data_IF_152366968836
#
_entry.id   IF_152366968836
#
_cell.length_a   1.000
_cell.length_b   1.000
_cell.length_c   1.000
_cell.angle_alpha   90.00
_cell.angle_beta   90.00
_cell.angle_gamma   90.00
#
_symmetry.space_group_name_H-M   'P 1'
#
loop_
_entity.id
_entity.type
_entity.pdbx_description
1 polymer ?
#
# COMPACT_ATOMS: atom_id res chain seq x y z
N UNK A 1 -0.85 -68.89 -31.21
CA UNK A 1 -0.61 -68.40 -32.40
C UNK A 1 -1.49 -66.66 -33.16
N UNK A 2 -0.14 -66.10 -33.16
CA UNK A 2 -0.02 -65.94 -34.55
C UNK A 2 -0.99 -64.77 -35.69
N UNK A 3 -0.91 -63.78 -35.92
CA UNK A 3 -0.28 -62.97 -36.21
C UNK A 3 -0.80 -61.26 -36.10
N UNK A 4 -0.53 -60.34 -36.20
CA UNK A 4 0.29 -59.25 -37.05
C UNK A 4 -0.55 -58.63 -37.57
N UNK A 5 -0.91 -57.41 -37.21
CA UNK A 5 -0.65 -55.77 -37.47
C UNK A 5 -0.87 -55.57 -38.69
N UNK A 6 -1.66 -54.62 -39.07
CA UNK A 6 -1.79 -53.30 -40.27
C UNK A 6 -1.51 -51.61 -39.55
N UNK A 7 -0.38 -51.13 -39.46
CA UNK A 7 -0.71 -49.53 -39.34
C UNK A 7 -1.17 -48.12 -40.30
N UNK A 8 -1.45 -47.05 -39.75
CA UNK A 8 -1.73 -45.80 -40.34
C UNK A 8 -2.83 -45.32 -40.10
N UNK A 9 -3.89 -44.18 -40.03
CA UNK A 9 -3.01 -42.91 -40.50
C UNK A 9 -3.44 -42.20 -39.30
N UNK A 10 -2.30 -41.07 -39.12
CA UNK A 10 -2.67 -39.75 -38.61
C UNK A 10 -3.72 -39.57 -38.66
N UNK A 11 -3.59 -37.82 -37.01
CA UNK A 11 -4.04 -36.79 -37.51
C UNK A 11 -3.55 -36.45 -35.81
N UNK A 12 -2.58 -35.71 -35.89
CA UNK A 12 -1.60 -35.03 -34.83
C UNK A 12 -2.39 -33.52 -35.18
N UNK A 13 -3.60 -33.24 -34.36
CA UNK A 13 -4.06 -31.60 -34.18
C UNK A 13 -2.98 -30.66 -33.35
N UNK A 14 -1.78 -30.45 -33.31
CA UNK A 14 -1.34 -29.60 -33.24
C UNK A 14 -2.14 -27.85 -33.45
N UNK A 15 -2.77 -27.32 -32.43
CA UNK A 15 -3.46 -25.70 -32.58
C UNK A 15 -1.75 -24.84 -32.00
N UNK A 16 -0.99 -24.87 -32.90
CA UNK A 16 0.17 -23.87 -32.75
C UNK A 16 -1.06 -22.21 -32.62
N UNK A 17 -0.97 -21.89 -31.41
CA UNK A 17 -1.69 -20.54 -31.38
C UNK A 17 -0.37 -19.45 -31.38
N UNK A 18 -0.38 -18.40 -32.40
CA UNK A 18 0.26 -17.80 -32.85
C UNK A 18 0.76 -16.77 -31.98
N UNK A 19 2.14 -16.62 -31.22
CA UNK A 19 2.88 -14.98 -30.97
C UNK A 19 2.28 -14.13 -32.30
N UNK A 20 1.30 -13.11 -31.54
CA UNK A 20 0.98 -11.73 -31.39
C UNK A 20 1.81 -10.79 -30.77
N UNK A 21 3.25 -10.24 -31.52
CA UNK A 21 3.75 -9.13 -30.47
C UNK A 21 2.85 -7.82 -30.63
N UNK A 22 2.40 -7.58 -29.29
CA UNK A 22 2.02 -6.23 -28.84
C UNK A 22 2.84 -5.59 -28.29
N UNK A 23 2.70 -4.41 -28.72
CA UNK A 23 3.76 -3.42 -28.72
C UNK A 23 4.14 -2.73 -27.10
N UNK A 24 5.39 -2.71 -26.97
CA UNK A 24 5.16 -1.13 -26.19
C UNK A 24 4.37 0.12 -26.18
N UNK A 25 3.35 0.32 -25.60
CA UNK A 25 2.92 1.22 -25.23
C UNK A 25 3.26 1.93 -23.84
N UNK A 26 4.39 3.24 -23.87
CA UNK A 26 4.71 3.99 -23.28
C UNK A 26 3.49 4.81 -23.58
N UNK A 27 2.55 4.62 -22.43
CA UNK A 27 1.45 6.06 -22.92
C UNK A 27 1.08 6.40 -21.18
N UNK A 28 1.05 7.24 -20.70
CA UNK A 28 0.79 7.95 -19.68
C UNK A 28 -0.40 7.04 -18.69
N UNK A 29 0.49 6.68 -17.32
CA UNK A 29 -0.73 6.43 -16.42
C UNK A 29 -1.37 7.49 -15.91
N UNK A 30 -2.63 8.20 -16.64
CA UNK A 30 -3.55 8.74 -15.96
C UNK A 30 -4.97 7.96 -15.86
N UNK A 31 -5.25 6.67 -15.54
CA UNK A 31 -5.78 6.05 -15.28
C UNK A 31 -6.54 6.59 -14.31
N UNK A 32 -7.82 7.48 -14.69
CA UNK A 32 -8.46 7.89 -13.57
C UNK A 32 -8.87 6.49 -12.60
N UNK A 33 -8.81 5.69 -11.77
CA UNK A 33 -9.05 4.57 -11.08
C UNK A 33 -10.47 5.43 -10.72
N UNK A 34 -11.67 4.77 -10.98
CA UNK A 34 -12.76 5.35 -10.61
C UNK A 34 -12.87 4.38 -9.00
N UNK A 35 -13.31 5.67 -8.33
CA UNK A 35 -12.88 6.05 -6.57
C UNK A 35 -13.76 4.88 -5.63
N UNK A 36 -12.95 4.07 -5.43
CA UNK A 36 -13.93 2.51 -4.59
C UNK A 36 -14.33 3.42 -3.23
N UNK A 37 -13.77 4.30 -3.48
CA UNK A 37 -14.86 5.45 -1.73
C UNK A 37 -15.81 5.75 -1.95
N UNK A 38 -17.21 5.39 -1.43
CA UNK A 38 -18.11 6.16 -1.13
C UNK A 38 -18.29 7.63 -1.18
N UNK A 39 -17.14 8.25 -0.68
CA UNK A 39 -16.45 9.53 -0.23
C UNK A 39 -15.60 10.34 -1.13
N UNK A 40 -15.66 9.64 -1.96
CA UNK A 40 -14.84 10.14 -3.30
C UNK A 40 -13.14 10.19 -2.46
N UNK A 41 -12.51 11.05 -3.43
CA UNK A 41 -10.84 10.78 -3.34
C UNK A 41 -10.21 12.13 -3.20
N UNK A 42 -10.28 12.47 -2.04
CA UNK A 42 -9.60 13.73 -1.36
C UNK A 42 -8.64 13.87 -1.42
N UNK A 43 -7.25 14.74 -1.93
CA UNK A 43 -5.82 14.53 -1.57
C UNK A 43 -5.36 13.62 -0.42
N UNK A 44 -6.10 14.23 0.51
CA UNK A 44 -5.39 13.40 2.31
C UNK A 44 -6.09 12.12 2.11
N UNK A 45 -7.40 12.18 1.63
CA UNK A 45 -7.61 10.58 1.45
C UNK A 45 -6.86 9.34 0.47
N UNK A 46 -6.49 10.30 -1.00
CA UNK A 46 -4.93 9.67 -1.45
C UNK A 46 -3.91 9.06 -0.67
N UNK A 47 -3.36 10.24 -0.01
CA UNK A 47 -2.64 10.12 1.08
C UNK A 47 -2.52 9.37 1.93
N UNK A 48 -3.17 8.98 2.69
CA UNK A 48 -3.95 8.21 3.90
C UNK A 48 -3.70 7.05 3.59
N UNK A 49 -4.04 6.56 1.78
CA UNK A 49 -4.00 5.27 1.40
C UNK A 49 -2.13 4.80 1.34
N UNK A 50 -1.77 5.77 0.15
CA UNK A 50 0.05 5.48 0.25
C UNK A 50 0.79 5.61 1.47
N UNK A 51 -0.08 6.28 2.82
CA UNK A 51 0.68 5.79 3.80
C UNK A 51 0.48 4.01 4.31
N UNK A 52 -1.01 4.23 4.27
CA UNK A 52 -0.77 2.62 4.80
C UNK A 52 -0.31 1.52 3.73
N UNK A 53 0.18 1.70 2.37
CA UNK A 53 0.88 0.75 1.49
C UNK A 53 2.11 0.94 1.70
N UNK A 54 2.79 2.22 2.11
CA UNK A 54 4.09 2.49 2.39
C UNK A 54 3.82 1.53 4.01
N UNK A 55 3.44 1.56 4.89
CA UNK A 55 3.52 0.84 6.22
C UNK A 55 3.52 -0.70 6.14
N UNK A 56 2.87 -1.37 5.34
CA UNK A 56 2.69 -2.74 5.01
C UNK A 56 3.91 -3.09 3.80
N UNK A 57 4.69 -1.88 3.11
CA UNK A 57 5.99 -2.31 2.60
C UNK A 57 7.29 -1.95 3.58
N UNK A 58 7.10 -0.99 4.34
CA UNK A 58 8.22 -1.40 5.96
C UNK A 58 7.63 -2.71 6.60
N UNK A 59 6.63 -2.73 7.13
CA UNK A 59 6.65 -4.14 8.06
C UNK A 59 6.84 -5.12 7.28
N UNK A 60 6.86 -5.59 5.55
CA UNK A 60 7.83 -6.48 4.81
C UNK A 60 9.36 -6.30 5.00
N UNK A 61 9.55 -5.20 4.98
CA UNK A 61 10.95 -5.00 5.01
C UNK A 61 11.52 -5.22 6.16
N UNK A 62 10.96 -4.61 7.74
CA UNK A 62 11.21 -5.48 8.80
C UNK A 62 11.32 -7.19 8.76
N UNK A 63 10.45 -7.33 8.50
CA UNK A 63 10.05 -9.11 8.54
C UNK A 63 11.40 -9.73 8.08
N UNK A 64 11.88 -8.99 6.55
CA UNK A 64 13.17 -9.85 5.83
C UNK A 64 14.01 -9.38 6.08
N UNK A 65 14.19 -9.06 7.62
CA UNK A 65 15.51 -8.11 7.66
C UNK A 65 16.09 -6.73 6.44
N UNK A 66 15.68 -6.43 5.50
CA UNK A 66 15.63 -5.84 5.01
C UNK A 66 15.83 -3.85 5.40
N UNK A 67 16.67 -3.58 4.49
CA UNK A 67 17.05 -2.35 5.57
C UNK A 67 15.36 -1.00 5.05
N UNK A 68 14.61 -0.21 5.94
CA UNK A 68 13.59 0.54 5.64
C UNK A 68 13.74 1.26 4.77
N UNK A 69 12.85 1.76 3.63
CA UNK A 69 12.92 2.37 3.09
C UNK A 69 11.33 3.74 3.09
N UNK A 70 11.47 4.44 3.12
CA UNK A 70 10.22 5.51 3.31
C UNK A 70 10.32 6.49 2.01
N UNK A 71 9.38 6.64 0.73
CA UNK A 71 9.29 6.79 -0.79
C UNK A 71 7.88 7.99 -0.76
N UNK A 72 7.40 8.08 0.03
CA UNK A 72 5.92 9.30 0.08
C UNK A 72 6.65 10.42 0.94
N UNK A 73 6.15 11.33 0.76
CA UNK A 73 6.17 12.52 1.51
C UNK A 73 4.91 13.01 2.40
N UNK A 74 4.96 12.57 3.70
CA UNK A 74 4.32 12.35 4.71
C UNK A 74 4.05 13.77 5.33
N UNK A 75 4.54 14.82 5.02
CA UNK A 75 4.65 16.34 5.37
C UNK A 75 3.20 17.08 4.82
N UNK A 76 3.22 16.30 3.28
CA UNK A 76 1.93 16.73 3.01
C UNK A 76 0.75 16.16 3.52
N UNK A 77 0.30 15.70 4.65
CA UNK A 77 -0.70 15.16 5.46
C UNK A 77 -1.10 17.04 5.93
N UNK A 78 -0.49 17.98 6.63
CA UNK A 78 -0.49 18.99 6.81
C UNK A 78 -1.28 19.84 5.80
N UNK A 79 -1.17 19.95 5.01
CA UNK A 79 -1.91 20.82 3.92
C UNK A 79 -2.53 20.12 2.04
N UNK A 80 -2.69 18.74 2.44
CA UNK A 80 -3.40 18.39 1.28
C UNK A 80 -5.36 18.51 1.90
N UNK A 81 -6.06 18.19 0.51
CA UNK A 81 -7.08 18.51 0.65
C UNK A 81 -8.22 17.62 1.02
N UNK A 82 -8.81 17.72 2.63
CA UNK A 82 -9.60 16.49 3.02
C UNK A 82 -10.71 16.80 2.57
N UNK A 83 -11.90 15.74 2.44
CA UNK A 83 -13.05 15.26 2.03
C UNK A 83 -14.05 16.26 3.13
N UNK A 84 -13.65 16.12 4.76
CA UNK A 84 -14.18 17.26 6.08
C UNK A 84 -12.98 18.33 6.25
N UNK A 85 -12.72 19.03 5.62
CA UNK A 85 -11.82 20.22 5.57
C UNK A 85 -11.50 20.65 6.87
N UNK A 86 -13.11 20.79 8.29
CA UNK A 86 -13.10 21.20 9.03
C UNK A 86 -12.50 20.41 10.20
N UNK A 87 -12.56 19.21 9.79
CA UNK A 87 -12.01 18.10 11.32
C UNK A 87 -10.58 18.47 11.07
N UNK A 88 -9.56 18.67 9.67
CA UNK A 88 -7.78 18.58 9.90
C UNK A 88 -7.73 20.19 10.20
N UNK A 89 -8.18 21.35 9.98
CA UNK A 89 -8.45 22.55 10.03
C UNK A 89 -7.94 22.08 11.87
N UNK A 90 -9.13 21.41 13.22
CA UNK A 90 -8.67 21.44 14.20
C UNK A 90 -6.78 21.08 14.65
N UNK A 91 -7.04 22.17 15.69
CA UNK A 91 -6.06 21.39 16.77
C UNK A 91 -5.54 19.98 17.02
N UNK A 92 -6.73 19.43 17.44
CA UNK A 92 -6.76 17.68 17.85
C UNK A 92 -6.62 17.05 16.40
N UNK A 93 -6.40 17.69 15.29
CA UNK A 93 -5.93 17.14 14.38
C UNK A 93 -4.11 17.57 13.90
N UNK A 94 -3.85 18.68 14.15
CA UNK A 94 -2.34 18.84 14.30
C UNK A 94 -1.53 18.18 15.13
N UNK A 95 -2.11 18.03 16.38
CA UNK A 95 -1.66 17.48 17.50
C UNK A 95 -0.95 15.63 17.31
N UNK A 96 -2.40 15.01 15.99
CA UNK A 96 -1.75 13.86 15.70
C UNK A 96 -1.27 13.65 14.78
N UNK A 97 -0.93 14.77 13.63
CA UNK A 97 -0.62 14.95 12.73
C UNK A 97 0.83 15.04 13.07
N UNK A 98 1.32 15.89 14.13
CA UNK A 98 2.66 16.01 14.46
C UNK A 98 3.37 15.09 15.14
N UNK A 99 2.26 13.84 16.12
CA UNK A 99 2.48 12.56 16.88
C UNK A 99 3.19 11.86 15.78
N UNK A 100 2.41 11.80 14.84
CA UNK A 100 2.79 10.81 13.29
C UNK A 100 3.95 11.03 12.71
N UNK A 101 3.97 11.79 12.61
CA UNK A 101 5.37 12.67 12.05
C UNK A 101 6.43 12.88 12.59
N UNK A 102 6.52 13.10 14.20
CA UNK A 102 7.53 12.52 14.96
C UNK A 102 7.62 11.04 14.84
N UNK A 103 6.67 10.08 14.44
CA UNK A 103 7.28 8.49 14.34
C UNK A 103 7.93 8.57 13.27
N UNK A 104 7.60 9.28 12.49
CA UNK A 104 8.20 9.10 11.07
C UNK A 104 10.11 9.33 11.08
N UNK A 105 10.28 10.44 11.56
CA UNK A 105 11.46 10.63 12.27
C UNK A 105 12.20 10.01 12.39
N UNK A 106 11.40 8.93 14.08
CA UNK A 106 11.91 8.35 14.22
C UNK A 106 12.62 7.01 13.91
N UNK A 107 11.72 7.05 12.83
CA UNK A 107 11.82 5.60 11.72
C UNK A 107 12.68 5.59 10.89
N UNK A 108 12.99 7.20 10.26
CA UNK A 108 14.26 7.49 9.44
C UNK A 108 15.58 7.33 10.06
N UNK A 109 15.44 7.40 11.12
CA UNK A 109 16.80 7.55 12.25
C UNK A 109 17.32 5.93 13.16
N UNK A 110 16.07 5.19 13.08
CA UNK A 110 16.22 4.31 14.06
C UNK A 110 17.56 3.32 13.23
N UNK A 111 17.73 2.86 14.79
CA UNK A 111 18.71 1.58 14.80
C UNK A 111 17.97 0.32 14.49
N UNK A 112 19.07 -0.63 13.69
CA UNK A 112 18.22 -2.28 13.64
C UNK A 112 17.32 -2.66 14.98
N UNK A 113 17.94 -2.66 15.76
CA UNK A 113 17.35 -2.99 17.76
C UNK A 113 16.10 -2.12 17.83
N UNK A 114 15.85 -1.15 17.34
CA UNK A 114 14.76 -0.18 17.66
C UNK A 114 13.36 -0.39 16.48
N UNK A 115 13.56 -0.93 15.64
CA UNK A 115 13.04 -0.76 14.51
C UNK A 115 12.12 -1.17 14.77
N UNK A 116 11.85 -2.63 15.09
CA UNK A 116 9.90 -3.25 15.52
C UNK A 116 9.38 -1.96 16.40
N UNK A 117 9.97 -1.60 17.44
CA UNK A 117 9.61 -0.91 18.69
C UNK A 117 8.82 0.72 18.35
N UNK A 118 9.77 1.23 17.55
CA UNK A 118 9.42 2.44 16.53
C UNK A 118 8.64 2.45 15.12
N UNK A 119 8.55 1.42 14.46
CA UNK A 119 7.38 0.81 13.42
C UNK A 119 6.04 1.11 14.07
N UNK A 120 6.02 0.07 15.20
CA UNK A 120 4.53 -0.38 15.94
C UNK A 120 4.27 1.41 16.67
N UNK A 121 5.40 2.12 17.34
CA UNK A 121 4.80 3.48 17.58
C UNK A 121 3.99 4.17 16.61
N UNK A 122 4.76 4.16 15.25
CA UNK A 122 3.93 4.71 14.14
C UNK A 122 2.66 4.25 13.81
N UNK A 123 2.42 3.05 13.78
CA UNK A 123 1.22 2.38 14.02
C UNK A 123 0.04 2.89 14.88
N UNK A 124 0.90 2.78 16.17
CA UNK A 124 -0.54 3.82 17.41
C UNK A 124 -0.82 4.77 16.89
N UNK A 125 0.47 5.68 16.53
CA UNK A 125 -0.15 7.18 16.11
C UNK A 125 -1.05 6.98 14.91
N UNK A 126 -1.42 5.71 13.75
CA UNK A 126 -2.06 5.83 13.54
C UNK A 126 -3.63 5.46 13.96
N UNK A 127 -3.68 4.80 14.73
CA UNK A 127 -4.96 4.30 15.43
C UNK A 127 -5.54 5.29 16.53
N UNK A 128 -4.61 6.23 17.17
CA UNK A 128 -5.04 6.71 18.03
C UNK A 128 -5.71 8.17 16.74
N UNK A 129 -4.84 8.57 15.97
CA UNK A 129 -5.50 9.49 14.96
C UNK A 129 -6.94 9.36 14.36
N UNK A 130 -7.17 8.21 14.24
CA UNK A 130 -8.05 7.49 12.99
C UNK A 130 -9.51 7.40 14.88
N UNK A 131 -9.15 6.78 15.74
CA UNK A 131 -9.74 6.54 17.33
C UNK A 131 -10.52 8.53 17.08
N UNK A 132 -9.44 9.67 16.83
CA UNK A 132 -10.33 10.46 17.81
C UNK A 132 -10.80 11.13 16.25
N UNK A 133 -10.55 11.03 14.95
CA UNK A 133 -10.69 12.37 14.34
C UNK A 133 -11.60 12.27 13.27
N UNK A 134 -11.27 10.48 12.68
CA UNK A 134 -12.14 9.73 11.52
C UNK A 134 -12.06 8.31 11.95
N UNK A 135 -12.98 7.62 12.12
CA UNK A 135 -12.95 6.59 12.21
C UNK A 135 -12.93 5.52 11.13
N UNK A 136 -11.73 6.22 10.55
CA UNK A 136 -11.00 4.95 9.28
C UNK A 136 -11.41 3.36 8.98
N UNK A 137 -10.59 2.46 8.37
CA UNK A 137 -10.43 1.45 8.52
C UNK A 137 -9.66 0.60 9.31
N UNK A 138 -9.77 1.26 11.32
CA UNK A 138 -9.11 1.05 12.17
C UNK A 138 -8.86 -0.68 12.03
N UNK A 139 -10.01 -1.90 11.82
CA UNK A 139 -9.45 -3.03 11.92
C UNK A 139 -8.22 -3.29 10.77
N UNK A 140 -8.20 -2.91 9.45
CA UNK A 140 -6.67 -2.81 8.68
C UNK A 140 -5.39 -2.35 9.17
N UNK A 141 -5.57 -1.27 10.23
CA UNK A 141 -4.49 -0.38 10.66
C UNK A 141 -4.10 -1.65 11.91
N UNK A 142 -4.83 -1.91 12.77
CA UNK A 142 -4.21 -3.23 13.41
C UNK A 142 -3.46 -4.22 13.08
N UNK A 143 -4.04 -4.63 11.96
CA UNK A 143 -2.94 -5.54 11.29
C UNK A 143 -1.52 -5.57 10.67
N UNK A 144 -1.18 -3.83 10.84
CA UNK A 144 0.00 -3.56 10.52
C UNK A 144 0.84 -3.80 12.18
N UNK A 145 -0.11 -3.88 12.68
CA UNK A 145 1.33 -4.03 14.76
C UNK A 145 1.85 -5.35 14.13
N UNK A 146 3.41 -4.80 14.89
CA UNK A 146 3.90 -6.13 14.85
C UNK A 146 4.49 -6.64 16.21
N UNK A 147 3.56 -7.54 16.95
CA UNK A 147 4.30 -7.83 18.33
C UNK A 147 4.78 -8.54 18.44
#
# INVERSE_FOLDING_TARGET
MKNILTYSLVILITATSCTEKNKEQTTSKNKIQQSVNPNGDSELAILMREMFDEAESIKQQIANGKPVKLNIDHEKMLTAHATEPEKTASGQYKVFADLYLQSIKNLESAKAKQMDSLYNTMVVSCLNCHKALCPGPLVRIKKLQRL
#
